data_IF_619492889129
#
_entry.id   IF_619492889129
#
_cell.length_a   1.000
_cell.length_b   1.000
_cell.length_c   1.000
_cell.angle_alpha   90.00
_cell.angle_beta   90.00
_cell.angle_gamma   90.00
#
_symmetry.space_group_name_H-M   'P 1'
#
loop_
_entity.id
_entity.type
_entity.pdbx_description
1 polymer ?
#
# COMPACT_ATOMS: atom_id res chain seq x y z
N UNK A 1 -17.07 -24.46 3.31
CA UNK A 1 -17.74 -24.28 4.56
C UNK A 1 -18.52 -23.18 4.17
N UNK A 2 -19.66 -22.64 3.63
CA UNK A 2 -19.89 -21.33 3.93
C UNK A 2 -20.97 -20.59 5.27
N UNK A 3 -19.52 -19.61 5.49
CA UNK A 3 -20.08 -19.57 6.66
C UNK A 3 -21.11 -17.98 6.33
N UNK A 4 -22.13 -18.45 7.30
CA UNK A 4 -23.11 -17.52 7.62
C UNK A 4 -23.15 -16.31 8.00
N UNK A 5 -23.00 -15.29 7.41
CA UNK A 5 -22.29 -13.72 8.02
C UNK A 5 -23.20 -13.56 8.54
N UNK A 6 -24.57 -14.11 9.27
CA UNK A 6 -24.41 -14.22 10.41
C UNK A 6 -23.59 -14.39 11.84
N UNK A 7 -22.66 -14.98 10.83
CA UNK A 7 -21.66 -15.77 12.59
C UNK A 7 -20.39 -15.12 12.71
N UNK A 8 -20.34 -13.95 11.71
CA UNK A 8 -19.03 -12.82 11.91
C UNK A 8 -19.30 -12.04 13.10
N UNK A 9 -18.19 -12.13 13.98
CA UNK A 9 -18.38 -11.35 15.27
C UNK A 9 -18.42 -9.87 14.58
N UNK A 10 -19.12 -8.79 16.19
CA UNK A 10 -19.11 -7.66 14.96
C UNK A 10 -19.74 -6.88 14.21
N UNK A 11 -20.45 -7.90 13.24
CA UNK A 11 -21.13 -7.97 12.44
C UNK A 11 -22.61 -7.22 12.95
N UNK A 12 -23.11 -6.43 12.81
CA UNK A 12 -24.30 -5.91 13.75
C UNK A 12 -25.52 -5.87 12.36
N UNK A 13 -26.01 -6.31 12.59
CA UNK A 13 -27.59 -6.72 11.25
C UNK A 13 -28.50 -5.19 11.18
N UNK A 14 -28.53 -4.01 10.73
CA UNK A 14 -29.16 -2.95 10.96
C UNK A 14 -30.27 -2.65 10.22
N UNK A 15 -30.64 -3.62 8.67
CA UNK A 15 -31.84 -3.74 8.08
C UNK A 15 -31.28 -5.12 7.07
N UNK A 16 -32.94 -5.57 7.24
CA UNK A 16 -32.81 -6.71 5.83
C UNK A 16 -34.35 -6.07 5.21
N UNK A 17 -33.74 -5.67 3.95
CA UNK A 17 -34.22 -5.32 3.04
C UNK A 17 -34.30 -6.49 1.63
N UNK A 18 -34.24 -5.94 0.39
CA UNK A 18 -33.93 -7.12 -0.76
C UNK A 18 -32.36 -7.59 -0.35
N UNK A 19 -31.67 -6.91 0.14
CA UNK A 19 -30.32 -6.99 1.16
C UNK A 19 -30.24 -7.14 2.48
N UNK A 20 -29.61 -7.80 3.12
CA UNK A 20 -29.18 -7.71 4.33
C UNK A 20 -28.18 -6.62 4.51
N UNK A 21 -27.72 -5.41 5.15
CA UNK A 21 -27.21 -4.92 5.88
C UNK A 21 -26.78 -4.66 6.96
N UNK A 22 -25.28 -4.90 6.98
CA UNK A 22 -24.48 -5.07 8.46
C UNK A 22 -23.53 -3.49 8.38
N UNK A 23 -23.54 -3.69 9.90
CA UNK A 23 -22.61 -2.69 10.47
C UNK A 23 -21.26 -3.17 11.26
N UNK A 24 -20.01 -2.46 11.23
CA UNK A 24 -19.35 -2.94 11.32
C UNK A 24 -18.92 -1.54 12.58
N UNK A 25 -18.97 -2.56 13.70
CA UNK A 25 -18.73 -1.63 14.84
C UNK A 25 -16.71 -0.97 15.22
N UNK A 26 -16.06 -1.89 14.44
CA UNK A 26 -14.66 -2.68 14.51
C UNK A 26 -13.69 -2.26 13.39
N UNK A 27 -14.33 -1.03 12.54
CA UNK A 27 -13.62 -0.84 11.24
C UNK A 27 -12.17 -0.44 11.80
N UNK A 28 -11.64 -0.88 11.01
CA UNK A 28 -9.59 -0.22 11.21
C UNK A 28 -9.68 0.79 10.41
N UNK A 29 -9.28 1.94 10.46
CA UNK A 29 -8.35 2.75 10.13
C UNK A 29 -7.74 2.73 9.02
N UNK A 30 -7.94 3.65 8.36
CA UNK A 30 -7.50 3.55 6.70
C UNK A 30 -5.35 3.56 7.39
N UNK A 31 -5.26 4.50 7.79
CA UNK A 31 -3.85 4.44 8.37
C UNK A 31 -3.60 4.10 9.83
N UNK A 32 -3.09 3.35 10.70
CA UNK A 32 -2.94 3.12 12.04
C UNK A 32 -1.44 2.98 12.54
N UNK A 33 -1.19 3.00 13.53
CA UNK A 33 0.11 2.95 14.78
C UNK A 33 -0.30 1.89 15.61
N UNK A 34 0.53 0.64 15.81
CA UNK A 34 0.90 -0.42 16.74
C UNK A 34 2.05 -0.24 16.96
N UNK A 35 2.26 -0.57 18.42
CA UNK A 35 3.88 -0.86 19.21
C UNK A 35 4.42 -2.15 19.14
N UNK A 36 3.73 -2.94 18.74
CA UNK A 36 4.19 -4.31 18.43
C UNK A 36 3.52 -5.32 17.13
N UNK A 37 4.37 -5.56 16.65
CA UNK A 37 4.02 -6.94 15.21
C UNK A 37 4.18 -8.05 15.56
N UNK A 38 2.89 -8.84 15.08
CA UNK A 38 3.26 -10.17 15.17
C UNK A 38 3.96 -10.62 13.73
N UNK A 39 4.50 -12.31 13.54
CA UNK A 39 4.76 -12.62 12.76
C UNK A 39 4.38 -14.03 12.27
N UNK A 40 4.12 -14.43 11.01
CA UNK A 40 3.65 -15.44 10.27
C UNK A 40 4.83 -15.97 9.48
N UNK A 41 4.29 -17.40 9.26
CA UNK A 41 5.18 -17.89 7.77
C UNK A 41 4.46 -18.06 6.82
N UNK A 42 2.87 -18.66 7.37
CA UNK A 42 1.99 -19.00 6.54
C UNK A 42 0.72 -18.74 6.57
N UNK A 43 0.11 -18.81 5.55
CA UNK A 43 -1.33 -17.52 5.26
C UNK A 43 -2.41 -18.54 5.96
N UNK A 44 -2.37 -19.62 6.68
CA UNK A 44 -3.34 -20.41 7.87
C UNK A 44 -2.87 -19.69 9.00
N UNK A 45 -1.59 -19.13 9.55
CA UNK A 45 -1.21 -18.29 10.69
C UNK A 45 -1.75 -17.12 10.82
N UNK A 46 -2.00 -16.47 9.40
CA UNK A 46 -2.15 -15.39 9.34
C UNK A 46 -3.55 -15.28 9.04
N UNK A 47 -4.05 -15.71 8.83
CA UNK A 47 -5.82 -16.04 8.91
C UNK A 47 -6.30 -16.52 10.43
N UNK A 48 -5.33 -17.14 11.34
CA UNK A 48 -5.37 -17.69 12.59
C UNK A 48 -5.51 -16.28 13.40
N UNK A 49 -4.29 -15.17 12.91
CA UNK A 49 -4.22 -13.71 13.66
C UNK A 49 -5.52 -12.92 13.59
N UNK A 50 -6.20 -12.76 12.33
CA UNK A 50 -7.37 -11.97 12.22
C UNK A 50 -8.32 -12.60 12.72
N UNK A 51 -8.27 -13.94 12.62
CA UNK A 51 -10.00 -14.12 13.62
C UNK A 51 -9.69 -14.26 14.90
N UNK A 52 -8.36 -14.38 15.54
CA UNK A 52 -8.01 -13.98 17.12
C UNK A 52 -8.11 -12.39 17.06
N UNK A 53 -7.77 -11.34 16.21
CA UNK A 53 -7.95 -10.02 16.47
C UNK A 53 -9.27 -9.53 17.03
N UNK A 54 -10.69 -10.16 16.74
CA UNK A 54 -11.93 -9.87 17.03
C UNK A 54 -11.65 -8.35 16.62
N UNK A 55 -11.56 -8.03 15.42
CA UNK A 55 -11.89 -7.21 15.01
C UNK A 55 -10.93 -5.54 15.29
N UNK A 56 -9.99 -5.84 15.91
CA UNK A 56 -9.26 -5.03 16.35
C UNK A 56 -8.09 -4.57 15.51
N UNK A 57 -7.54 -3.94 14.90
CA UNK A 57 -6.57 -3.48 14.05
C UNK A 57 -5.18 -4.02 14.58
N UNK A 58 -4.74 -4.38 13.67
CA UNK A 58 -2.94 -5.35 13.60
C UNK A 58 -2.06 -5.26 12.63
N UNK A 59 -0.41 -5.48 13.19
CA UNK A 59 0.23 -5.45 12.19
C UNK A 59 0.89 -6.84 11.93
N UNK A 60 1.37 -7.97 11.39
CA UNK A 60 1.58 -8.61 11.16
C UNK A 60 2.97 -8.94 10.08
N UNK A 61 3.94 -9.36 9.91
CA UNK A 61 5.29 -9.39 9.09
C UNK A 61 5.07 -10.98 8.90
N UNK A 62 5.87 -11.05 7.71
CA UNK A 62 6.38 -12.35 7.32
C UNK A 62 7.32 -12.76 7.35
N UNK A 63 7.91 -13.59 8.21
CA UNK A 63 9.45 -13.94 8.52
C UNK A 63 10.31 -13.72 7.51
N UNK A 64 10.21 -13.49 6.29
CA UNK A 64 11.45 -12.80 5.52
C UNK A 64 11.45 -11.48 5.29
N UNK A 65 10.35 -10.58 5.76
CA UNK A 65 10.47 -9.41 5.73
C UNK A 65 11.17 -9.28 7.47
N UNK A 66 11.38 -9.43 8.32
CA UNK A 66 11.78 -9.73 9.61
C UNK A 66 13.48 -9.73 9.25
N UNK A 67 13.71 -10.79 8.32
CA UNK A 67 15.24 -11.38 8.12
C UNK A 67 15.88 -9.71 7.21
N UNK A 68 15.22 -9.15 6.20
CA UNK A 68 15.10 -7.75 5.71
C UNK A 68 15.31 -6.70 6.12
N UNK A 69 14.67 -6.48 7.28
CA UNK A 69 14.29 -5.45 8.61
C UNK A 69 15.10 -6.17 9.91
N UNK A 70 16.16 -6.29 10.22
CA UNK A 70 16.31 -6.47 11.22
C UNK A 70 15.48 -5.72 12.61
N UNK A 71 15.22 -4.19 12.39
CA UNK A 71 14.83 -3.24 13.49
C UNK A 71 13.46 -3.88 14.27
N UNK A 72 12.55 -4.34 12.92
CA UNK A 72 11.54 -5.39 13.37
C UNK A 72 11.67 -6.33 14.44
N UNK A 73 12.58 -6.86 14.43
CA UNK A 73 12.91 -8.02 15.50
C UNK A 73 12.65 -7.87 17.21
N UNK A 74 13.22 -6.17 16.97
CA UNK A 74 12.90 -5.50 18.52
C UNK A 74 11.30 -5.28 18.96
N UNK A 75 10.81 -4.92 17.83
CA UNK A 75 9.17 -5.11 17.64
C UNK A 75 8.69 -6.16 18.16
N UNK A 76 9.10 -7.23 17.95
CA UNK A 76 8.44 -8.19 18.09
C UNK A 76 7.69 -8.73 19.28
N UNK A 77 6.47 -8.62 19.30
CA UNK A 77 5.75 -8.84 20.41
C UNK A 77 4.51 -9.83 20.37
N UNK A 78 4.23 -10.19 20.93
CA UNK A 78 2.52 -11.29 20.95
C UNK A 78 1.66 -10.34 21.35
N UNK A 79 1.41 -9.58 20.04
CA UNK A 79 -0.08 -8.55 20.02
C UNK A 79 -0.43 -8.00 21.68
N UNK A 80 0.23 -6.50 21.86
CA UNK A 80 0.02 -6.25 22.97
C UNK A 80 -1.96 -5.59 23.31
N UNK A 81 -2.80 -5.87 23.88
CA UNK A 81 -3.86 -5.76 23.68
C UNK A 81 -3.89 -3.63 23.94
N UNK A 82 -2.75 -3.36 23.87
CA UNK A 82 -3.12 -1.62 23.06
C UNK A 82 -3.40 -1.36 22.37
N UNK A 83 -4.54 0.00 21.91
CA UNK A 83 -5.51 0.04 20.89
C UNK A 83 -4.35 0.66 19.76
N UNK A 84 -4.94 0.37 18.74
CA UNK A 84 -3.62 1.07 17.46
C UNK A 84 -4.88 2.37 17.32
N UNK A 85 -3.74 3.14 17.44
CA UNK A 85 -3.89 5.05 17.40
C UNK A 85 -3.89 5.15 15.51
N UNK A 86 -4.95 5.50 15.50
CA UNK A 86 -5.43 6.12 14.04
C UNK A 86 -4.63 7.28 13.71
N UNK A 87 -4.62 7.24 12.62
CA UNK A 87 -3.88 8.67 11.73
C UNK A 87 -4.98 9.36 11.45
N UNK A 88 -4.75 10.67 11.22
CA UNK A 88 -5.55 11.87 11.20
C UNK A 88 -4.71 12.72 10.54
N UNK A 89 -5.36 14.46 10.12
CA UNK A 89 -5.36 14.84 8.85
C UNK A 89 -4.57 14.42 7.03
N UNK A 90 -5.49 13.63 7.02
CA UNK A 90 -5.64 12.78 5.59
C UNK A 90 -5.26 13.77 4.54
N UNK A 91 -4.78 14.11 3.32
CA UNK A 91 -4.59 14.39 2.20
C UNK A 91 -4.22 13.19 1.21
N UNK A 92 -5.87 13.62 0.69
CA UNK A 92 -5.57 12.44 -0.84
C UNK A 92 -5.62 13.43 -1.65
N UNK A 93 -4.96 12.84 -2.89
CA UNK A 93 -5.06 13.00 -4.25
C UNK A 93 -4.71 11.94 -5.35
N UNK A 94 -4.59 12.46 -6.97
CA UNK A 94 -5.23 10.75 -7.80
C UNK A 94 -3.30 10.00 -7.39
N UNK A 95 -2.39 10.67 -6.55
CA UNK A 95 -1.47 9.83 -6.53
C UNK A 95 -0.77 10.06 -5.40
N UNK A 96 -1.11 10.30 -4.83
CA UNK A 96 -0.77 10.27 -3.14
C UNK A 96 -1.66 10.54 -2.06
N UNK A 97 -0.84 9.67 -0.61
CA UNK A 97 -1.91 9.37 0.44
C UNK A 97 -0.92 10.09 1.01
N UNK A 98 -1.07 11.39 1.90
CA UNK A 98 -0.58 11.57 3.13
C UNK A 98 -1.22 11.88 4.32
N UNK A 99 -0.67 11.53 5.76
CA UNK A 99 -1.60 11.69 6.57
C UNK A 99 -0.24 11.85 7.83
N UNK A 100 -0.90 12.02 8.98
CA UNK A 100 0.01 12.58 10.23
C UNK A 100 -0.53 11.66 11.05
N UNK A 101 0.40 10.79 12.03
CA UNK A 101 0.34 9.77 13.23
C UNK A 101 1.50 10.41 14.53
N UNK A 102 0.74 10.80 15.87
CA UNK A 102 1.27 10.52 16.68
C UNK A 102 1.52 9.01 17.53
N UNK A 103 3.07 9.09 17.73
CA UNK A 103 3.45 7.70 18.09
C UNK A 103 3.85 8.04 19.44
N UNK A 104 3.38 7.29 20.58
CA UNK A 104 4.09 7.47 21.91
C UNK A 104 5.10 6.69 22.13
N UNK A 105 5.70 5.95 21.23
CA UNK A 105 7.17 4.95 21.11
C UNK A 105 7.24 4.28 19.80
N UNK A 106 8.48 3.62 19.40
CA UNK A 106 9.09 2.87 18.46
C UNK A 106 7.55 1.97 18.35
N UNK A 107 7.54 1.90 16.81
CA UNK A 107 6.55 0.69 16.72
C UNK A 107 6.25 0.36 14.84
N UNK A 108 5.46 0.43 14.38
CA UNK A 108 4.77 0.27 12.88
C UNK A 108 3.26 0.96 12.70
N UNK A 109 3.64 2.21 11.25
CA UNK A 109 2.43 2.32 10.95
C UNK A 109 1.81 1.48 9.51
N UNK A 110 0.81 1.23 9.74
CA UNK A 110 0.02 0.77 8.56
C UNK A 110 -0.52 1.64 7.87
N UNK A 111 -0.42 1.22 6.74
CA UNK A 111 -1.55 2.31 5.56
C UNK A 111 -2.07 0.92 5.04
N UNK A 112 -3.75 0.74 4.98
CA UNK A 112 -4.27 -0.26 4.53
C UNK A 112 -4.63 0.37 2.73
N UNK A 113 -3.75 -0.31 2.28
CA UNK A 113 -3.42 0.22 0.71
C UNK A 113 -2.53 -0.68 0.47
N UNK A 114 -3.32 -1.46 -1.32
CA UNK A 114 -2.55 -2.47 -1.68
C UNK A 114 -0.99 -2.19 -1.78
N UNK A 115 -0.06 -3.14 -0.99
CA UNK A 115 1.27 -3.32 -1.01
C UNK A 115 1.71 -3.39 -2.74
N UNK A 116 2.09 -2.56 -3.51
CA UNK A 116 2.75 -2.83 -4.45
C UNK A 116 4.47 -2.97 -4.29
N UNK A 117 5.46 -3.34 -4.97
CA UNK A 117 6.81 -3.77 -4.42
C UNK A 117 7.39 -2.55 -5.53
N UNK A 118 7.93 -1.40 -5.11
CA UNK A 118 8.98 -0.23 -5.42
C UNK A 118 8.03 0.68 -6.24
N UNK A 119 6.92 0.91 -6.48
CA UNK A 119 6.26 1.17 -6.92
C UNK A 119 6.12 2.52 -6.10
N UNK A 120 5.70 2.66 -5.37
CA UNK A 120 5.86 3.93 -4.12
C UNK A 120 7.03 4.73 -4.16
N UNK A 121 6.90 5.63 -3.70
CA UNK A 121 7.92 6.61 -2.38
C UNK A 121 7.82 6.94 -1.90
N UNK A 122 8.06 6.95 -0.48
CA UNK A 122 7.24 7.06 0.81
C UNK A 122 8.64 8.43 1.79
N UNK A 123 7.84 9.25 2.16
CA UNK A 123 8.68 10.19 3.08
C UNK A 123 7.81 9.84 4.54
N UNK A 124 8.88 10.41 5.17
CA UNK A 124 8.48 10.44 6.70
C UNK A 124 9.03 11.74 7.20
N UNK A 125 8.72 12.82 7.69
CA UNK A 125 8.50 14.11 7.68
C UNK A 125 9.74 14.89 6.66
N UNK A 126 9.10 14.56 5.73
CA UNK A 126 9.89 14.73 4.40
C UNK A 126 11.17 14.31 4.05
N UNK A 127 11.96 13.42 4.57
CA UNK A 127 12.55 12.31 4.50
C UNK A 127 12.35 11.25 3.71
N UNK A 128 12.75 10.80 2.46
CA UNK A 128 12.89 9.47 2.18
C UNK A 128 13.28 8.47 3.07
N UNK A 129 11.89 7.46 2.77
CA UNK A 129 12.14 6.31 3.91
C UNK A 129 11.75 4.96 2.99
N UNK A 130 11.71 3.85 3.68
CA UNK A 130 11.49 2.58 2.95
C UNK A 130 9.85 2.22 3.47
N UNK A 131 9.45 1.39 2.69
CA UNK A 131 8.30 0.64 3.21
C UNK A 131 8.11 -0.85 3.00
N UNK A 132 7.62 -1.89 4.09
CA UNK A 132 7.71 -3.30 3.73
C UNK A 132 6.19 -3.82 3.71
N UNK A 133 5.77 -4.92 3.30
CA UNK A 133 4.50 -5.25 3.19
C UNK A 133 4.39 -6.18 4.66
N UNK A 134 2.85 -5.61 4.98
CA UNK A 134 2.50 -5.99 6.14
C UNK A 134 0.83 -6.45 6.01
N UNK A 135 0.58 -7.91 6.92
CA UNK A 135 -0.78 -8.30 6.57
C UNK A 135 -0.62 -9.12 5.26
N UNK A 136 0.03 -9.35 4.59
CA UNK A 136 0.25 -9.75 2.96
C UNK A 136 -0.15 -8.65 1.98
N UNK A 137 -0.90 -7.67 2.61
CA UNK A 137 -1.26 -7.22 1.73
C UNK A 137 -1.04 -5.55 1.29
N UNK A 138 -0.74 -5.27 2.69
CA UNK A 138 -0.45 -3.53 3.19
C UNK A 138 0.82 -3.22 3.19
N UNK A 139 0.98 -1.50 3.00
CA UNK A 139 2.51 -0.89 3.30
C UNK A 139 2.35 -0.86 4.99
N UNK A 140 3.49 -0.94 5.25
CA UNK A 140 4.09 -0.90 6.25
C UNK A 140 5.60 0.13 6.56
N UNK A 141 5.61 1.10 7.55
CA UNK A 141 6.82 1.56 7.72
C UNK A 141 7.10 1.61 9.70
N UNK A 142 8.36 1.43 9.57
CA UNK A 142 8.91 1.58 11.09
C UNK A 142 8.58 3.14 11.45
N UNK A 143 8.41 3.03 12.83
CA UNK A 143 9.02 4.55 13.31
C UNK A 143 9.42 4.11 14.63
N UNK A 144 10.64 4.84 14.63
CA UNK A 144 11.93 4.33 15.51
C UNK A 144 12.00 5.10 17.31
N UNK A 145 10.75 6.06 16.88
CA UNK A 145 10.59 6.72 19.04
C UNK A 145 9.58 7.45 18.52
N UNK A 146 8.98 7.72 20.08
CA UNK A 146 8.04 8.84 20.19
C UNK A 146 7.98 10.07 19.11
N UNK A 147 7.08 10.37 18.91
CA UNK A 147 6.44 11.53 18.60
C UNK A 147 5.63 12.12 17.51
N UNK A 148 5.42 13.21 16.76
CA UNK A 148 4.51 13.23 15.52
C UNK A 148 5.32 12.95 14.33
N UNK A 149 4.53 12.47 13.56
CA UNK A 149 4.82 12.26 12.03
C UNK A 149 3.95 12.44 11.03
N UNK A 150 4.55 13.10 10.07
CA UNK A 150 4.01 13.46 8.69
C UNK A 150 4.44 12.51 7.77
N UNK A 151 3.44 11.62 7.37
CA UNK A 151 3.90 10.07 6.31
C UNK A 151 3.33 10.72 5.11
N UNK A 152 3.66 10.64 3.69
CA UNK A 152 3.16 10.78 2.47
C UNK A 152 3.84 9.72 1.02
N UNK A 153 3.01 8.65 1.23
CA UNK A 153 3.27 7.59 -0.15
C UNK A 153 2.90 8.67 -1.59
N UNK A 154 3.86 8.67 -2.40
CA UNK A 154 3.69 8.94 -3.26
C UNK A 154 3.59 7.98 -4.77
N UNK A 155 2.64 7.79 -5.21
CA UNK A 155 2.72 6.36 -6.61
C UNK A 155 3.45 7.23 -7.67
N UNK A 156 4.76 6.30 -7.73
CA UNK A 156 5.87 6.51 -8.71
C UNK A 156 6.03 5.00 -9.58
N UNK A 157 4.86 4.73 -10.27
CA UNK A 157 5.44 3.13 -10.89
C UNK A 157 7.12 3.21 -11.73
N UNK A 158 7.61 1.54 -10.98
CA UNK A 158 9.11 1.74 -11.07
C UNK A 158 9.85 1.70 -13.11
N UNK A 159 8.97 1.39 -13.75
CA UNK A 159 9.21 1.42 -15.02
C UNK A 159 8.42 2.62 -15.81
N UNK A 160 7.58 3.78 -15.08
CA UNK A 160 7.10 4.70 -15.95
C UNK A 160 7.95 5.04 -16.94
N UNK A 161 9.07 5.97 -16.30
CA UNK A 161 10.06 6.94 -17.03
C UNK A 161 11.17 5.79 -18.20
N UNK A 162 11.35 4.42 -18.20
CA UNK A 162 11.68 3.62 -19.17
C UNK A 162 10.67 3.00 -19.86
N UNK A 163 9.31 3.01 -19.70
CA UNK A 163 8.56 2.95 -21.10
C UNK A 163 8.08 4.53 -21.73
N UNK A 164 8.20 5.86 -20.64
CA UNK A 164 8.38 7.04 -21.64
C UNK A 164 8.75 7.56 -22.20
N UNK A 165 10.37 6.82 -22.07
CA UNK A 165 11.33 6.74 -22.95
C UNK A 165 11.13 6.12 -24.34
N UNK A 166 11.01 4.69 -24.41
CA UNK A 166 10.50 3.53 -25.45
C UNK A 166 9.98 4.11 -26.22
N UNK A 167 8.72 4.60 -25.58
CA UNK A 167 7.54 4.98 -26.41
C UNK A 167 8.00 6.83 -27.48
N UNK A 168 8.50 7.74 -26.21
CA UNK A 168 9.18 8.82 -27.19
C UNK A 168 10.37 8.01 -28.72
N UNK A 169 10.75 6.92 -28.10
CA UNK A 169 11.94 6.75 -29.47
C UNK A 169 11.11 6.60 -30.39
N UNK A 170 9.61 5.23 -29.98
CA UNK A 170 9.19 5.14 -31.40
C UNK A 170 8.53 6.10 -31.69
N UNK A 171 8.21 6.95 -31.29
CA UNK A 171 7.30 8.48 -31.96
C UNK A 171 8.88 8.86 -32.73
N UNK A 172 9.53 9.36 -32.24
CA UNK A 172 10.93 9.70 -33.09
C UNK A 172 11.08 8.59 -34.83
N UNK A 173 11.23 7.61 -34.39
CA UNK A 173 11.38 6.48 -35.19
C UNK A 173 10.36 6.29 -35.92
N UNK A 174 9.18 6.41 -35.86
CA UNK A 174 8.09 6.67 -36.94
C UNK A 174 7.68 7.90 -37.92
N UNK A 175 8.08 9.09 -36.81
CA UNK A 175 8.66 10.35 -37.31
C UNK A 175 9.59 10.51 -38.57
N UNK A 176 11.01 9.61 -38.78
CA UNK A 176 12.26 9.83 -39.19
C UNK A 176 11.28 8.47 -40.84
N UNK A 177 10.67 7.56 -40.31
CA UNK A 177 10.23 6.72 -41.17
C UNK A 177 9.09 7.10 -42.41
N UNK A 178 8.23 8.04 -41.49
CA UNK A 178 7.08 8.86 -42.38
C UNK A 178 8.36 10.40 -42.87
N UNK A 179 8.93 11.02 -42.50
CA UNK A 179 9.85 11.85 -43.59
C UNK A 179 10.59 10.76 -44.59
N UNK A 180 11.05 9.65 -44.83
CA UNK A 180 11.83 8.84 -45.68
C UNK A 180 10.83 8.47 -46.89
N UNK A 181 9.84 8.61 -46.49
CA UNK A 181 8.54 8.11 -47.35
C UNK A 181 8.16 8.98 -47.89
N UNK A 182 7.74 9.88 -47.04
CA UNK A 182 7.35 11.46 -48.13
C UNK A 182 8.23 11.73 -49.13
N UNK A 183 9.58 11.59 -48.71
CA UNK A 183 11.11 12.59 -50.10
C UNK A 183 10.34 11.55 -51.05
N UNK A 184 10.32 10.04 -50.42
CA UNK A 184 10.37 8.90 -51.90
C UNK A 184 8.94 9.29 -52.96
N UNK A 185 7.86 9.32 -52.50
CA UNK A 185 6.84 9.42 -53.04
C UNK A 185 6.93 10.99 -53.82
N UNK A 186 7.42 11.92 -53.51
CA UNK A 186 7.90 13.33 -54.29
C UNK A 186 8.66 13.00 -55.55
N UNK A 187 9.80 12.36 -55.28
CA UNK A 187 10.57 11.79 -56.50
C UNK A 187 9.80 10.92 -57.75
N UNK A 188 8.82 10.37 -57.27
CA UNK A 188 8.38 9.23 -57.97
C UNK A 188 7.11 10.15 -59.05
N UNK A 189 6.81 10.94 -58.45
CA UNK A 189 6.19 11.89 -59.83
C UNK A 189 6.61 12.61 -60.60
N UNK A 190 7.80 12.99 -59.80
CA UNK A 190 8.82 14.32 -61.40
C UNK A 190 9.32 13.41 -62.24
N UNK A 191 9.31 12.02 -62.39
CA UNK A 191 10.27 10.86 -63.49
C UNK A 191 9.24 10.55 -64.41
N UNK A 192 7.57 11.25 -64.49
CA UNK A 192 6.37 10.93 -65.51
C UNK A 192 5.78 12.09 -66.45
N UNK A 193 6.88 13.17 -65.86
CA UNK A 193 6.69 14.10 -67.45
C UNK A 193 7.50 14.75 -68.16
#
# INVERSE_FOLDING_TARGET
PQTSLSQIPDLKNIASLDLNVYESEHVWPRAFFVEGVSTYETLPELVSLVKGSNGHPFVAVEGSETARHPQLASLLKQQNDQPAIAAFDYKLTNNTTSFKIAAPKSGVVALTEAYLLDDFRVTVNGKPDHYFRVNSAFKGILIPRAGDYQISFVYRPRFFTLLLCISAVGIAVLIFCLAVLSRSSFASSASHV
#
